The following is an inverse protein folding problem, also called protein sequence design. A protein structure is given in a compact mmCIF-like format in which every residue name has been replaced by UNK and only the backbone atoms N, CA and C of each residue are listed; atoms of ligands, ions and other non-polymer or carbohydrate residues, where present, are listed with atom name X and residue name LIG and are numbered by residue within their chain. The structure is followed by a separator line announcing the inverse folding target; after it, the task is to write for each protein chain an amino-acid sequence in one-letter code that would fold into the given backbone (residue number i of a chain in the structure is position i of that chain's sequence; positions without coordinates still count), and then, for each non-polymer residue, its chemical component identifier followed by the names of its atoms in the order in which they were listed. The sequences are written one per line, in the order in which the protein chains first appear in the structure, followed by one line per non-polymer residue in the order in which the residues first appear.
data_IF_587347004426
#
_entry.id   IF_587347004426
#
_cell.length_a   1.000
_cell.length_b   1.000
_cell.length_c   1.000
_cell.angle_alpha   90.00
_cell.angle_beta   90.00
_cell.angle_gamma   90.00
#
_symmetry.space_group_name_H-M   'P 1'
#
loop_
_entity.id
_entity.type
_entity.pdbx_description
1 polymer ?
#
# COMPACT_ATOMS: atom_id res chain seq x y z
N UNK A 1 16.30 -57.08 -25.32
CA UNK A 1 17.21 -56.12 -26.40
C UNK A 1 16.46 -55.10 -26.10
N UNK A 2 16.57 -53.84 -25.32
CA UNK A 2 15.25 -53.26 -25.06
C UNK A 2 16.11 -51.44 -26.16
N UNK A 3 14.65 -51.20 -26.48
CA UNK A 3 15.25 -50.23 -27.71
C UNK A 3 13.79 -49.27 -27.84
N UNK A 4 14.43 -48.31 -27.73
CA UNK A 4 13.85 -46.64 -27.84
C UNK A 4 12.40 -46.15 -27.37
N UNK A 5 13.02 -45.04 -26.41
CA UNK A 5 12.23 -44.06 -25.93
C UNK A 5 12.19 -42.89 -26.87
N UNK A 6 11.06 -42.51 -27.30
CA UNK A 6 10.70 -41.16 -27.93
C UNK A 6 9.40 -40.90 -27.91
N UNK A 7 8.78 -40.08 -27.36
CA UNK A 7 7.43 -39.35 -28.05
C UNK A 7 6.88 -38.52 -27.21
N UNK A 8 7.93 -37.17 -26.49
CA UNK A 8 7.42 -35.88 -26.67
C UNK A 8 6.76 -35.33 -28.12
N UNK A 9 5.57 -35.60 -27.89
CA UNK A 9 4.52 -34.49 -28.65
C UNK A 9 3.67 -33.68 -27.88
N UNK A 10 4.29 -32.33 -27.95
CA UNK A 10 3.48 -31.06 -27.70
C UNK A 10 2.54 -30.93 -28.23
N UNK A 11 0.90 -30.34 -27.40
CA UNK A 11 -0.08 -30.55 -28.04
C UNK A 11 -1.37 -29.76 -26.79
N UNK A 12 -1.27 -28.90 -26.65
CA UNK A 12 -2.48 -27.61 -26.37
C UNK A 12 -2.72 -26.23 -26.87
N UNK A 13 -3.30 -26.46 -28.12
CA UNK A 13 -3.31 -25.28 -28.44
C UNK A 13 -5.20 -24.80 -28.57
N UNK A 14 -4.96 -23.70 -27.59
CA UNK A 14 -6.35 -22.99 -28.30
C UNK A 14 -7.44 -22.88 -28.01
N UNK A 15 -7.93 -22.24 -26.95
CA UNK A 15 -9.47 -20.83 -27.36
C UNK A 15 -10.39 -21.56 -26.61
N UNK A 16 -10.96 -20.43 -26.10
CA UNK A 16 -12.21 -19.86 -25.78
C UNK A 16 -11.69 -18.61 -24.58
N UNK A 17 -11.36 -17.32 -25.37
CA UNK A 17 -11.58 -16.48 -24.85
C UNK A 17 -12.70 -15.63 -25.33
N UNK A 18 -13.73 -16.05 -24.32
CA UNK A 18 -15.16 -15.38 -24.57
C UNK A 18 -15.62 -15.04 -23.44
N UNK A 19 -16.05 -13.48 -23.64
CA UNK A 19 -17.01 -13.19 -22.33
C UNK A 19 -16.11 -12.08 -21.28
N UNK A 20 -16.24 -10.92 -21.01
CA UNK A 20 -17.45 -10.42 -21.18
C UNK A 20 -17.11 -8.88 -21.16
N UNK A 21 -17.61 -8.11 -22.29
CA UNK A 21 -17.52 -6.47 -22.00
C UNK A 21 -18.35 -6.39 -20.99
N UNK A 22 -17.60 -6.21 -19.70
CA UNK A 22 -18.23 -5.89 -18.27
C UNK A 22 -18.06 -4.46 -17.96
N UNK A 23 -18.85 -3.32 -18.55
CA UNK A 23 -19.29 -2.34 -18.32
C UNK A 23 -20.41 -2.49 -16.62
N UNK A 24 -20.15 -2.15 -15.78
CA UNK A 24 -20.99 -2.63 -14.79
C UNK A 24 -19.81 -2.28 -13.15
N UNK A 25 -20.39 -0.97 -13.15
CA UNK A 25 -20.23 0.03 -11.39
C UNK A 25 -18.64 0.56 -11.28
N UNK A 26 -18.81 2.07 -11.72
CA UNK A 26 -19.35 2.81 -11.39
C UNK A 26 -19.11 2.40 -9.65
N UNK A 27 -18.56 2.45 -9.20
CA UNK A 27 -18.07 2.19 -7.53
C UNK A 27 -17.84 4.30 -7.62
N UNK A 28 -18.87 4.87 -7.81
CA UNK A 28 -19.63 6.26 -6.38
C UNK A 28 -19.30 5.74 -5.37
N UNK A 29 -18.22 5.38 -5.01
CA UNK A 29 -18.04 5.81 -3.57
C UNK A 29 -18.00 7.37 -3.44
N UNK A 30 -19.21 7.84 -3.62
CA UNK A 30 -19.67 9.16 -3.54
C UNK A 30 -20.02 8.74 -1.70
N UNK A 31 -19.37 9.90 -1.09
CA UNK A 31 -19.73 10.27 0.38
C UNK A 31 -20.43 9.05 1.21
N UNK A 32 -19.17 8.84 1.99
CA UNK A 32 -19.36 8.86 3.25
C UNK A 32 -18.69 10.22 3.85
N UNK A 33 -18.81 11.06 3.71
CA UNK A 33 -18.80 12.36 4.82
C UNK A 33 -19.09 12.26 6.03
N UNK A 34 -18.07 12.33 6.95
CA UNK A 34 -18.17 12.56 8.54
C UNK A 34 -19.26 11.26 9.04
N UNK A 35 -18.69 10.68 9.31
CA UNK A 35 -18.73 9.91 10.81
C UNK A 35 -17.88 9.91 12.27
N UNK A 36 -18.06 11.13 12.26
CA UNK A 36 -17.42 11.74 13.78
C UNK A 36 -16.91 11.01 14.25
N UNK A 37 -16.03 10.34 14.61
CA UNK A 37 -15.33 9.55 15.57
C UNK A 37 -14.01 9.90 15.31
N UNK A 38 -14.02 11.06 16.11
CA UNK A 38 -12.63 12.13 16.40
C UNK A 38 -11.66 11.16 17.52
N UNK A 39 -11.49 9.64 16.88
CA UNK A 39 -10.14 9.73 16.94
C UNK A 39 -9.39 10.39 16.22
N UNK A 40 -8.84 11.60 17.40
CA UNK A 40 -7.34 12.25 17.21
C UNK A 40 -6.25 11.75 16.71
N UNK A 41 -5.86 10.72 15.83
CA UNK A 41 -5.22 9.60 15.02
C UNK A 41 -3.84 10.33 14.64
N UNK A 42 -2.70 10.42 16.41
CA UNK A 42 -1.72 11.25 15.61
C UNK A 42 -0.65 10.58 14.57
N UNK A 43 -0.21 11.14 13.71
CA UNK A 43 0.08 10.50 12.97
C UNK A 43 1.49 10.46 13.49
N UNK A 44 1.91 8.83 13.13
CA UNK A 44 3.40 8.59 13.56
C UNK A 44 4.25 9.50 13.90
N UNK A 45 5.28 9.80 14.54
CA UNK A 45 6.39 10.93 14.39
C UNK A 45 6.63 11.14 13.34
N UNK A 46 7.65 9.70 13.17
CA UNK A 46 8.54 9.86 11.28
C UNK A 46 7.54 10.37 10.21
N UNK A 47 6.21 10.09 10.48
CA UNK A 47 4.98 10.76 9.16
C UNK A 47 5.39 12.18 9.22
N UNK A 48 4.96 12.69 10.83
CA UNK A 48 4.57 13.77 11.05
C UNK A 48 5.74 15.22 10.81
N UNK A 49 6.81 13.82 11.18
CA UNK A 49 8.76 14.78 11.02
C UNK A 49 8.84 15.60 9.26
N UNK A 50 8.26 14.88 8.52
CA UNK A 50 8.81 14.67 7.35
C UNK A 50 7.73 16.05 6.43
N UNK A 51 6.74 16.22 6.63
CA UNK A 51 5.86 17.37 6.68
C UNK A 51 6.79 18.90 7.03
N UNK A 52 7.47 19.05 6.70
CA UNK A 52 8.05 20.98 6.92
C UNK A 52 7.58 22.29 6.12
N UNK A 53 6.44 22.08 5.06
CA UNK A 53 6.14 23.11 4.45
C UNK A 53 6.89 23.35 3.46
N UNK A 54 7.65 22.15 2.76
CA UNK A 54 8.48 22.42 1.09
C UNK A 54 7.37 22.40 0.25
N UNK A 55 6.10 22.26 0.24
CA UNK A 55 5.22 22.49 -0.98
C UNK A 55 4.16 20.65 -0.74
N UNK A 56 2.76 21.46 -1.06
CA UNK A 56 1.79 20.10 -0.80
C UNK A 56 2.45 18.72 -1.18
N UNK A 57 2.99 18.88 -2.49
CA UNK A 57 2.86 17.39 -3.09
C UNK A 57 4.60 16.78 -2.92
N UNK A 58 5.69 17.88 -2.31
CA UNK A 58 6.76 17.24 -1.66
C UNK A 58 6.52 16.55 -0.21
N UNK A 59 6.03 17.22 0.74
CA UNK A 59 5.57 17.10 2.00
C UNK A 59 4.70 15.29 1.66
N UNK A 60 3.71 15.41 0.95
CA UNK A 60 2.95 13.88 0.61
C UNK A 60 3.69 13.32 0.27
N UNK A 61 4.97 13.22 -1.31
CA UNK A 61 5.90 12.21 -1.22
C UNK A 61 6.82 12.13 0.10
N UNK A 62 6.77 12.56 0.54
CA UNK A 62 7.77 12.05 2.03
C UNK A 62 7.09 11.65 3.03
N UNK A 63 5.64 12.05 3.32
CA UNK A 63 5.07 11.03 3.70
C UNK A 63 4.73 10.06 3.59
N UNK A 64 4.16 9.45 2.33
CA UNK A 64 4.17 8.25 1.75
C UNK A 64 5.35 7.31 1.69
N UNK A 65 6.65 7.96 1.45
CA UNK A 65 7.84 7.16 2.04
C UNK A 65 7.97 6.68 3.42
N UNK A 66 7.91 7.59 4.25
CA UNK A 66 8.36 7.72 5.46
C UNK A 66 7.25 6.51 5.90
N UNK A 67 6.16 6.12 5.30
CA UNK A 67 5.01 5.57 5.48
C UNK A 67 5.08 3.91 5.40
N UNK A 68 5.90 3.96 3.69
CA UNK A 68 6.32 2.86 3.52
C UNK A 68 7.20 2.23 3.78
N UNK A 69 8.73 3.26 4.49
CA UNK A 69 9.38 2.46 5.80
C UNK A 69 9.91 2.26 6.37
N UNK A 70 8.37 2.45 7.59
CA UNK A 70 7.67 2.73 9.00
C UNK A 70 7.88 0.81 9.25
N UNK A 71 8.73 0.70 10.31
CA UNK A 71 9.05 -1.00 10.34
C UNK A 71 7.93 -1.43 11.18
N UNK A 72 7.74 -2.74 11.21
CA UNK A 72 6.98 -3.49 11.67
C UNK A 72 6.30 -2.89 13.02
N UNK A 73 6.95 -2.66 14.02
CA UNK A 73 6.38 -2.18 15.41
C UNK A 73 6.10 -0.45 15.43
N UNK A 74 6.15 0.51 14.49
CA UNK A 74 6.39 1.81 14.07
C UNK A 74 4.75 2.04 13.52
N UNK A 75 4.00 0.86 13.29
CA UNK A 75 2.57 1.43 12.71
C UNK A 75 1.92 -0.48 13.44
N UNK A 76 0.87 -0.99 13.68
CA UNK A 76 0.25 -1.45 13.37
C UNK A 76 0.61 -2.70 11.94
N UNK A 77 0.63 -3.97 12.44
CA UNK A 77 1.02 -4.79 10.94
C UNK A 77 0.08 -4.65 9.66
N UNK A 78 -0.89 -4.48 10.36
CA UNK A 78 -1.87 -3.61 9.13
C UNK A 78 -2.06 -2.37 10.03
N UNK A 79 -2.07 -1.53 9.02
CA UNK A 79 -2.60 0.01 9.07
C UNK A 79 -3.89 -0.28 10.39
N UNK A 80 -4.08 0.46 11.48
CA UNK A 80 -5.12 0.50 11.43
C UNK A 80 -6.55 0.15 10.46
N UNK A 81 -7.33 -0.46 11.04
CA UNK A 81 -8.27 -0.69 10.63
C UNK A 81 -9.33 0.08 9.15
N UNK A 82 -8.98 1.19 9.71
CA UNK A 82 -9.62 2.97 9.37
C UNK A 82 -8.15 3.02 8.43
N UNK A 83 -7.82 2.42 7.09
CA UNK A 83 -6.81 3.70 6.60
C UNK A 83 -7.17 4.80 5.98
N UNK A 84 -8.49 5.44 6.48
CA UNK A 84 -9.51 6.47 6.56
C UNK A 84 -8.50 7.59 7.56
N UNK A 85 -8.56 7.30 8.80
CA UNK A 85 -8.13 8.31 9.82
C UNK A 85 -6.57 8.46 9.56
N UNK A 86 -5.79 7.80 9.17
CA UNK A 86 -4.31 8.07 9.02
C UNK A 86 -4.34 9.11 7.56
N UNK A 87 -5.21 8.96 6.47
CA UNK A 87 -5.37 9.90 5.59
C UNK A 87 -5.93 10.95 5.75
N UNK A 88 -7.04 11.20 7.03
CA UNK A 88 -7.19 12.24 6.86
C UNK A 88 -6.14 13.03 8.05
N UNK A 89 -5.48 12.58 8.98
CA UNK A 89 -4.28 13.04 9.78
C UNK A 89 -2.81 13.94 8.76
N UNK A 90 -2.99 12.89 7.58
CA UNK A 90 -1.60 13.25 6.60
C UNK A 90 -2.24 14.36 5.91
N UNK A 91 -3.70 14.54 5.57
CA UNK A 91 -4.27 15.66 4.87
C UNK A 91 -4.29 16.79 5.46
N UNK A 92 -4.65 16.37 7.00
CA UNK A 92 -5.04 18.02 7.91
C UNK A 92 -3.41 18.42 8.10
N UNK A 93 -2.42 17.40 8.01
CA UNK A 93 -1.09 18.13 8.77
C UNK A 93 -0.13 18.89 7.66
N UNK A 94 -0.32 17.93 5.95
CA UNK A 94 0.23 18.96 5.09
C UNK A 94 -0.68 20.07 4.63
N UNK A 95 -2.35 19.92 4.51
CA UNK A 95 -2.81 21.45 5.05
C UNK A 95 -2.17 22.53 5.86
N UNK A 96 -2.60 22.00 6.91
CA UNK A 96 -1.66 22.96 7.62
C UNK A 96 -0.76 23.51 7.97
N UNK A 97 0.41 23.09 7.31
CA UNK A 97 1.84 22.91 7.12
C UNK A 97 1.77 23.99 6.13
N UNK A 98 1.15 24.08 4.91
CA UNK A 98 1.15 24.51 3.82
C UNK A 98 0.06 25.48 3.23
N UNK A 99 -0.91 26.00 4.68
CA UNK A 99 -2.09 26.58 4.36
C UNK A 99 -2.14 27.74 3.02
N UNK A 100 -0.88 28.58 3.14
CA UNK A 100 -0.87 29.80 1.71
C UNK A 100 -1.17 28.45 -0.21
N UNK A 101 -0.45 27.33 -0.02
CA UNK A 101 -0.23 26.88 -1.36
C UNK A 101 -1.84 25.90 -1.32
N UNK A 102 -2.73 25.52 0.10
CA UNK A 102 -3.44 24.97 -0.17
C UNK A 102 -4.72 25.87 -0.54
N UNK A 103 -4.78 27.10 0.10
CA UNK A 103 -5.87 28.22 0.05
C UNK A 103 -5.67 28.60 -1.64
N UNK A 104 -4.41 28.67 -2.33
CA UNK A 104 -4.01 28.67 -3.97
C UNK A 104 -4.17 27.94 -4.60
N UNK A 105 -4.62 26.55 -4.47
CA UNK A 105 -4.84 25.61 -4.77
C UNK A 105 -7.14 25.95 -5.27
N UNK A 106 -7.69 25.96 -6.64
CA UNK A 106 -8.48 25.75 -6.58
C UNK A 106 -9.61 24.29 -6.52
N UNK A 107 -11.16 24.85 -6.04
CA UNK A 107 -11.41 23.05 -5.72
C UNK A 107 -11.39 22.23 -6.38
N UNK A 108 -11.30 22.64 -7.66
CA UNK A 108 -10.94 21.21 -8.72
C UNK A 108 -9.66 20.27 -8.56
N UNK A 109 -8.11 21.48 -8.07
CA UNK A 109 -6.92 21.11 -8.33
C UNK A 109 -6.82 20.37 -6.73
N UNK A 110 -7.89 20.97 -5.42
CA UNK A 110 -8.00 20.25 -4.43
C UNK A 110 -8.19 19.13 -4.18
N UNK A 111 -9.37 19.05 -4.79
CA UNK A 111 -10.09 17.74 -5.15
C UNK A 111 -9.15 16.63 -5.63
N UNK A 112 -8.39 17.00 -6.71
CA UNK A 112 -7.16 16.04 -7.78
C UNK A 112 -6.20 15.29 -6.59
N UNK A 113 -5.51 16.55 -5.68
CA UNK A 113 -4.69 16.67 -4.70
C UNK A 113 -5.44 15.53 -3.73
N UNK A 114 -6.19 15.61 -3.17
CA UNK A 114 -7.16 14.70 -2.06
C UNK A 114 -7.01 13.33 -2.85
N UNK A 115 -7.48 13.23 -3.91
CA UNK A 115 -7.29 12.15 -4.80
C UNK A 115 -6.00 11.46 -4.88
N UNK A 116 -5.37 12.34 -4.84
CA UNK A 116 -3.88 11.84 -5.66
C UNK A 116 -3.25 11.01 -3.86
N UNK A 117 -3.08 11.98 -2.89
CA UNK A 117 -3.05 11.55 -1.59
C UNK A 117 -3.54 10.81 -1.27
N UNK A 118 -4.59 10.09 -1.38
CA UNK A 118 -5.30 9.18 -1.01
C UNK A 118 -4.85 7.67 -2.03
N UNK A 119 -4.66 8.04 -3.57
CA UNK A 119 -3.94 6.66 -3.85
C UNK A 119 -1.94 6.51 -3.28
N UNK A 120 -1.43 7.79 -3.71
CA UNK A 120 -0.26 7.38 -2.51
C UNK A 120 0.03 6.78 -1.46
N UNK A 121 -0.40 6.94 -0.75
CA UNK A 121 -1.03 6.64 0.75
C UNK A 121 -1.32 4.93 0.86
N UNK A 122 -2.07 4.79 0.14
CA UNK A 122 -2.51 3.44 -0.47
C UNK A 122 -1.31 2.26 -1.03
N UNK A 123 -0.91 2.78 -2.03
CA UNK A 123 0.29 2.75 -2.54
C UNK A 123 1.62 2.23 -1.55
N UNK A 124 1.89 3.30 -0.71
CA UNK A 124 2.88 3.24 0.19
C UNK A 124 2.28 2.44 1.22
N UNK A 125 1.62 1.88 1.61
CA UNK A 125 0.85 1.24 2.83
C UNK A 125 1.25 -0.44 2.28
N UNK A 126 0.39 -0.31 0.55
CA UNK A 126 0.97 -1.67 0.33
C UNK A 126 2.26 -2.35 0.21
N UNK A 127 2.77 -1.23 -0.20
CA UNK A 127 4.54 -1.17 -0.70
C UNK A 127 5.11 -2.18 0.86
N UNK A 128 4.62 -1.43 2.01
CA UNK A 128 4.75 -1.71 3.22
C UNK A 128 4.62 -3.12 3.34
N UNK A 129 3.32 -3.74 3.36
CA UNK A 129 2.73 -4.73 3.14
C UNK A 129 3.55 -6.07 2.81
N UNK A 130 3.71 -5.79 1.56
CA UNK A 130 4.54 -6.88 0.97
C UNK A 130 5.81 -7.04 1.14
N UNK A 131 6.60 -5.71 2.11
CA UNK A 131 8.23 -5.69 2.32
C UNK A 131 8.35 -6.49 3.66
N UNK A 132 7.03 -6.84 4.85
CA UNK A 132 6.79 -7.09 5.98
C UNK A 132 6.45 -8.81 5.73
N UNK A 133 5.85 -8.96 4.57
CA UNK A 133 5.39 -10.41 4.06
C UNK A 133 6.89 -11.27 3.98
N UNK A 134 7.32 -10.20 2.57
CA UNK A 134 8.53 -11.01 2.33
C UNK A 134 9.55 -11.28 3.19
N UNK A 135 9.83 -10.11 4.23
CA UNK A 135 10.72 -10.52 5.68
C UNK A 135 10.21 -11.50 5.94
N UNK A 136 8.90 -11.96 6.70
CA UNK A 136 8.05 -12.76 7.15
C UNK A 136 8.03 -14.18 6.49
N UNK A 137 8.22 -14.42 5.14
CA UNK A 137 8.56 -15.74 4.29
C UNK A 137 9.93 -15.91 4.31
N UNK A 138 10.91 -14.99 4.23
CA UNK A 138 12.46 -15.23 4.33
C UNK A 138 12.80 -16.17 5.97
N UNK A 139 11.72 -15.06 7.17
CA UNK A 139 12.02 -16.01 8.50
C UNK A 139 11.91 -17.59 8.15
N UNK A 140 10.39 -17.45 7.98
CA UNK A 140 10.05 -19.03 7.64
C UNK A 140 11.03 -20.19 6.82
N UNK A 141 11.37 -19.45 5.49
CA UNK A 141 12.27 -20.36 5.06
C UNK A 141 13.67 -20.53 5.79
N UNK A 142 14.21 -19.13 6.43
CA UNK A 142 15.49 -19.72 7.15
C UNK A 142 15.37 -20.94 8.37
N UNK A 143 14.03 -20.67 8.88
CA UNK A 143 14.02 -21.56 10.26
C UNK A 143 13.88 -23.14 9.37
N UNK A 144 13.14 -23.54 8.21
CA UNK A 144 12.55 -24.91 7.98
C UNK A 144 14.33 -25.28 7.25
N UNK A 145 14.88 -24.20 7.26
CA UNK A 145 16.23 -24.47 6.48
C UNK A 145 17.23 -25.26 7.39
N UNK A 146 17.65 -24.38 8.91
CA UNK A 146 17.51 -24.83 10.08
C UNK A 146 17.21 -26.13 10.33
N UNK A 147 15.93 -26.27 10.83
CA UNK A 147 15.27 -27.80 10.84
C UNK A 147 15.52 -28.74 9.88
N UNK A 148 15.93 -28.68 8.98
CA UNK A 148 16.00 -29.93 8.26
C UNK A 148 17.72 -29.81 8.20
N UNK A 149 18.29 -28.75 8.63
CA UNK A 149 19.81 -29.17 8.67
C UNK A 149 20.16 -29.99 9.75
N UNK A 150 19.37 -29.49 10.72
CA UNK A 150 19.59 -30.35 12.17
C UNK A 150 19.15 -31.85 11.95
N UNK A 151 18.25 -32.10 11.69
CA UNK A 151 17.69 -33.38 11.20
C UNK A 151 18.89 -34.00 10.21
N UNK A 152 19.05 -33.55 9.44
CA UNK A 152 20.05 -34.41 8.85
C UNK A 152 21.83 -34.75 9.29
N UNK A 153 21.84 -33.94 10.77
CA UNK A 153 23.37 -33.92 11.16
C UNK A 153 23.15 -35.05 12.41
N UNK A 154 21.83 -34.98 12.61
CA UNK A 154 21.40 -36.36 13.44
C UNK A 154 21.16 -37.84 13.34
#
# INVERSE_FOLDING_TARGET
AEKRRKNHRLSISSSESGGSDGEADDFSLELSEDSEAEADLELPERVASCIEGAGLDEDLERCAQALSELPPDGAPEHLPAEPQALRRAVLKACTSKNEEAWAELGEEAQASWRKALRRRLARAAAKRGERLEAARRRQVQEQQQSVLAEVVAA
#
